data_IF_516538920144
#
_entry.id   IF_516538920144
#
_cell.length_a   1.000
_cell.length_b   1.000
_cell.length_c   1.000
_cell.angle_alpha   90.00
_cell.angle_beta   90.00
_cell.angle_gamma   90.00
#
_symmetry.space_group_name_H-M   'P 1'
#
loop_
_entity.id
_entity.type
_entity.pdbx_description
1 polymer ?
#
# COMPACT_ATOMS: atom_id res chain seq x y z
N UNK A 1 24.79 1.10 -12.72
CA UNK A 1 24.85 0.39 -11.87
C UNK A 1 25.07 0.29 -10.32
N UNK A 2 24.87 1.48 -10.31
CA UNK A 2 24.57 2.06 -8.81
C UNK A 2 22.82 1.60 -8.71
N UNK A 3 21.58 2.50 -9.28
CA UNK A 3 20.81 2.05 -9.49
C UNK A 3 19.93 1.17 -9.09
N UNK A 4 20.92 0.00 -9.65
CA UNK A 4 20.44 -1.65 -9.60
C UNK A 4 20.72 -2.22 -8.45
N UNK A 5 21.67 -1.94 -8.12
CA UNK A 5 22.15 -2.02 -6.39
C UNK A 5 21.23 -1.85 -5.36
N UNK A 6 21.35 -0.17 -5.82
CA UNK A 6 19.83 0.65 -4.69
C UNK A 6 18.88 0.14 -4.83
N UNK A 7 18.27 -0.44 -5.79
CA UNK A 7 16.91 -1.17 -6.01
C UNK A 7 17.00 -2.48 -5.57
N UNK A 8 17.72 -3.43 -5.34
CA UNK A 8 18.23 -4.67 -4.88
C UNK A 8 18.11 -4.52 -3.52
N UNK A 9 19.03 -3.57 -2.86
CA UNK A 9 18.91 -3.63 -1.26
C UNK A 9 17.71 -3.06 -0.71
N UNK A 10 17.21 -2.30 -1.49
CA UNK A 10 15.99 -1.29 -1.45
C UNK A 10 14.58 -2.60 -1.58
N UNK A 11 14.54 -3.23 -2.15
CA UNK A 11 13.86 -4.42 -2.45
C UNK A 11 13.40 -5.56 -1.04
N UNK A 12 15.15 -5.85 -1.16
CA UNK A 12 15.27 -7.09 0.09
C UNK A 12 14.70 -6.26 1.89
N UNK A 13 14.85 -4.88 1.54
CA UNK A 13 14.78 -3.94 3.14
C UNK A 13 13.37 -4.23 2.88
N UNK A 14 12.71 -3.41 1.76
CA UNK A 14 11.47 -3.18 1.94
C UNK A 14 10.16 -4.46 1.88
N UNK A 15 10.92 -5.55 1.16
CA UNK A 15 10.12 -6.98 1.21
C UNK A 15 10.46 -7.36 2.57
N UNK A 16 10.99 -7.33 3.66
CA UNK A 16 11.48 -7.78 4.74
C UNK A 16 10.26 -7.10 5.84
N UNK A 17 10.63 -5.88 5.55
CA UNK A 17 9.53 -5.14 6.22
C UNK A 17 7.98 -4.98 5.82
N UNK A 18 7.73 -6.00 4.90
CA UNK A 18 6.07 -6.14 4.27
C UNK A 18 5.52 -4.93 3.93
N UNK A 19 5.60 -3.87 3.90
CA UNK A 19 4.75 -2.78 3.94
C UNK A 19 4.99 -1.95 2.81
N UNK A 20 4.87 -2.56 2.23
CA UNK A 20 4.93 -2.29 0.66
C UNK A 20 5.23 -0.97 0.38
N UNK A 21 7.40 -0.71 0.41
CA UNK A 21 7.61 0.83 0.41
C UNK A 21 8.28 1.21 -1.17
N UNK A 22 6.90 1.93 -1.78
CA UNK A 22 6.69 1.85 -3.22
C UNK A 22 7.03 3.65 -2.69
N UNK A 23 6.63 4.05 -1.51
CA UNK A 23 6.99 5.53 -1.28
C UNK A 23 8.40 6.01 -0.92
N UNK A 24 8.82 5.42 -0.39
CA UNK A 24 10.56 5.10 -0.16
C UNK A 24 11.34 5.22 -1.48
N UNK A 25 10.98 4.11 -2.16
CA UNK A 25 11.74 4.01 -3.50
C UNK A 25 11.45 5.00 -3.86
N UNK A 26 10.31 5.96 -4.63
CA UNK A 26 10.40 7.11 -4.95
C UNK A 26 11.39 8.10 -4.54
N UNK A 27 10.80 8.14 -3.20
CA UNK A 27 11.81 9.57 -2.35
C UNK A 27 13.07 9.08 -3.09
N UNK A 28 14.06 7.41 -3.35
CA UNK A 28 15.03 7.68 -3.59
C UNK A 28 15.23 8.26 -5.42
N UNK A 29 14.62 7.25 -5.76
CA UNK A 29 14.59 8.03 -7.14
C UNK A 29 14.68 9.51 -7.37
N UNK A 30 13.96 9.94 -7.28
CA UNK A 30 13.70 11.74 -7.04
C UNK A 30 14.67 12.67 -6.63
N UNK A 31 15.23 12.13 -5.61
CA UNK A 31 15.64 12.67 -4.53
C UNK A 31 17.73 12.76 -5.01
N UNK A 32 17.77 11.09 -5.15
CA UNK A 32 18.94 10.55 -5.55
C UNK A 32 19.48 10.88 -6.84
N UNK A 33 18.48 10.39 -7.53
CA UNK A 33 18.83 10.04 -9.45
C UNK A 33 18.36 11.51 -9.93
N UNK A 34 17.20 12.10 -9.07
CA UNK A 34 16.85 13.41 -10.12
C UNK A 34 16.05 12.68 -11.73
N UNK A 35 15.53 11.72 -11.51
CA UNK A 35 14.56 11.06 -12.27
C UNK A 35 13.18 11.95 -12.32
N UNK A 36 12.57 11.83 -13.60
CA UNK A 36 11.34 12.69 -13.47
C UNK A 36 10.26 11.76 -12.55
N UNK A 37 9.41 12.55 -11.81
CA UNK A 37 8.38 11.73 -10.92
C UNK A 37 7.14 10.58 -11.41
N UNK A 38 6.92 11.20 -12.83
CA UNK A 38 6.41 9.89 -13.09
C UNK A 38 6.83 8.96 -13.78
N UNK A 39 8.16 8.77 -13.82
CA UNK A 39 8.74 7.83 -14.56
C UNK A 39 9.25 6.96 -13.23
N UNK A 40 9.62 7.50 -11.92
CA UNK A 40 9.73 7.38 -10.69
C UNK A 40 8.74 6.74 -10.11
N UNK A 41 7.38 6.83 -10.39
CA UNK A 41 5.88 6.17 -9.41
C UNK A 41 6.12 5.34 -10.46
N UNK A 42 6.26 5.15 -11.80
CA UNK A 42 5.26 4.02 -12.49
C UNK A 42 6.65 2.69 -12.11
N UNK A 43 8.03 3.26 -12.37
CA UNK A 43 9.03 2.28 -11.65
C UNK A 43 8.66 1.83 -10.39
N UNK A 44 8.70 2.84 -9.48
CA UNK A 44 8.56 1.55 -8.01
C UNK A 44 7.45 1.05 -7.82
N UNK A 45 5.84 1.33 -8.15
CA UNK A 45 5.16 1.02 -8.42
C UNK A 45 5.11 -0.99 -9.37
N UNK A 46 5.52 -0.80 -10.35
CA UNK A 46 5.97 -2.24 -11.19
C UNK A 46 6.65 -2.70 -10.10
N UNK A 47 8.04 -2.53 -9.28
CA UNK A 47 8.92 -3.16 -8.17
C UNK A 47 7.74 -3.66 -7.33
N UNK A 48 6.76 -2.90 -6.87
CA UNK A 48 5.95 -3.17 -6.07
C UNK A 48 4.73 -4.35 -6.20
N UNK A 49 4.33 -4.18 -7.22
CA UNK A 49 3.57 -5.11 -7.69
C UNK A 49 4.10 -6.60 -7.46
N UNK A 50 5.22 -6.93 -8.14
CA UNK A 50 6.53 -7.81 -7.99
C UNK A 50 6.26 -8.35 -6.14
N UNK A 51 6.81 -7.01 -5.57
CA UNK A 51 6.98 -7.38 -3.92
C UNK A 51 5.93 -8.17 -3.48
N UNK A 52 4.95 -7.35 -3.68
CA UNK A 52 3.51 -7.77 -3.30
C UNK A 52 3.07 -9.40 -3.62
N UNK A 53 3.07 -9.27 -5.41
CA UNK A 53 2.65 -10.81 -5.68
C UNK A 53 3.40 -11.90 -5.07
N UNK A 54 4.63 -11.79 -4.89
CA UNK A 54 5.42 -12.98 -3.79
C UNK A 54 5.61 -12.87 -1.95
N UNK A 55 4.59 -11.79 -1.75
CA UNK A 55 4.21 -11.79 -0.28
C UNK A 55 2.64 -12.38 -0.35
N UNK A 56 1.83 -12.43 -1.32
CA UNK A 56 0.96 -12.99 -1.20
C UNK A 56 0.85 -14.52 -1.62
N UNK A 57 1.78 -15.05 -2.17
CA UNK A 57 2.21 -16.01 -2.25
C UNK A 57 2.41 -16.70 -0.88
N UNK A 58 3.88 -15.89 -0.67
CA UNK A 58 4.01 -16.59 0.60
C UNK A 58 2.84 -16.87 1.93
N UNK A 59 2.52 -16.04 2.00
CA UNK A 59 1.51 -15.68 3.42
C UNK A 59 0.24 -16.98 2.86
N UNK A 60 -0.22 -17.03 1.73
CA UNK A 60 -1.36 -18.15 1.12
C UNK A 60 -0.79 -19.54 1.51
N UNK A 61 0.55 -19.18 1.42
CA UNK A 61 1.08 -20.99 1.80
C UNK A 61 1.20 -20.95 3.52
N UNK A 62 1.03 -20.22 4.38
CA UNK A 62 1.00 -20.11 6.13
C UNK A 62 -0.14 -20.43 6.07
N UNK A 63 -1.34 -19.99 5.03
CA UNK A 63 -2.75 -20.20 5.88
C UNK A 63 -3.10 -19.06 6.53
N UNK A 64 -2.32 -18.03 6.21
CA UNK A 64 -2.85 -16.34 7.21
C UNK A 64 -3.76 -15.70 5.86
N UNK A 65 -4.32 -16.17 4.92
CA UNK A 65 -4.52 -15.09 3.71
C UNK A 65 -6.47 -15.79 3.70
N UNK A 66 -6.83 -14.56 4.80
CA UNK A 66 -8.18 -14.41 4.18
C UNK A 66 -8.87 -13.73 2.48
N UNK A 67 -8.78 -15.34 1.56
CA UNK A 67 -8.71 -14.81 0.09
C UNK A 67 -10.10 -14.32 -0.36
N UNK A 68 -11.83 -14.56 0.75
CA UNK A 68 -12.66 -13.60 0.56
C UNK A 68 -12.51 -11.82 0.14
N UNK A 69 -11.62 -11.50 1.66
CA UNK A 69 -11.39 -10.46 1.70
C UNK A 69 -10.19 -9.46 1.20
N UNK A 70 -9.34 -10.52 0.54
CA UNK A 70 -8.19 -9.64 -0.48
C UNK A 70 -9.03 -9.97 -1.73
N UNK A 71 -9.50 -10.55 -2.23
CA UNK A 71 -10.43 -11.02 -3.49
C UNK A 71 -11.13 -9.57 -3.47
N UNK A 72 -11.86 -8.97 -2.86
CA UNK A 72 -12.86 -7.74 -2.56
C UNK A 72 -11.79 -6.51 -2.86
N UNK A 73 -10.94 -6.36 -1.38
CA UNK A 73 -10.23 -5.03 -1.27
C UNK A 73 -9.48 -5.10 -2.64
N UNK A 74 -8.89 -5.90 -3.13
CA UNK A 74 -7.93 -6.08 -4.44
C UNK A 74 -8.92 -5.70 -5.30
N UNK A 75 -9.81 -6.29 -6.03
CA UNK A 75 -10.48 -6.11 -6.75
C UNK A 75 -10.81 -4.42 -7.37
N UNK A 76 -11.86 -4.21 -5.81
CA UNK A 76 -12.08 -2.66 -5.41
C UNK A 76 -10.71 -1.86 -6.19
N UNK A 77 -9.95 -2.39 -5.03
CA UNK A 77 -8.67 -1.60 -5.50
C UNK A 77 -8.11 -1.39 -6.60
N UNK A 78 -7.81 -2.36 -7.33
CA UNK A 78 -7.71 -2.03 -8.68
C UNK A 78 -8.61 -1.28 -9.72
N UNK A 79 -10.02 -1.33 -9.96
CA UNK A 79 -11.12 -0.53 -10.41
C UNK A 79 -10.74 1.07 -9.80
N UNK A 80 -10.39 1.19 -7.92
CA UNK A 80 -10.00 2.85 -7.56
C UNK A 80 -8.69 2.89 -8.24
N UNK A 81 -7.85 1.62 -8.61
CA UNK A 81 -6.63 2.74 -9.00
C UNK A 81 -6.71 2.78 -10.32
N UNK A 82 -7.11 1.93 -11.46
CA UNK A 82 -7.45 2.57 -13.03
C UNK A 82 -8.00 3.94 -12.77
N UNK A 83 -8.86 4.40 -11.68
CA UNK A 83 -9.58 5.19 -11.89
C UNK A 83 -8.89 6.67 -11.70
N UNK A 84 -7.71 6.46 -10.64
CA UNK A 84 -7.20 7.46 -9.56
C UNK A 84 -5.72 7.76 -10.90
N UNK A 85 -5.17 6.78 -11.53
CA UNK A 85 -4.20 6.41 -12.27
C UNK A 85 -4.39 7.26 -13.59
N UNK A 86 -5.50 7.49 -13.93
CA UNK A 86 -6.00 8.15 -15.48
C UNK A 86 -6.57 9.91 -14.48
N UNK A 87 -6.80 9.76 -13.26
CA UNK A 87 -6.58 11.50 -12.46
C UNK A 87 -5.33 11.94 -12.68
N UNK A 88 -4.82 10.73 -11.70
CA UNK A 88 -3.38 11.24 -11.35
C UNK A 88 -2.70 11.42 -12.81
N UNK A 89 -2.53 11.56 -14.14
CA UNK A 89 -1.27 11.35 -15.06
C UNK A 89 -2.49 12.61 -15.97
N UNK A 90 -2.90 13.20 -15.38
CA UNK A 90 -4.17 14.83 -15.70
C UNK A 90 -3.07 16.07 -15.12
N UNK A 91 -2.12 15.52 -13.51
CA UNK A 91 -2.20 16.45 -13.22
C UNK A 91 -0.94 16.95 -13.44
N UNK A 92 0.12 17.97 -13.67
CA UNK A 92 1.15 18.77 -13.81
C UNK A 92 2.49 18.16 -13.06
N UNK A 93 3.30 17.44 -13.50
CA UNK A 93 4.81 17.03 -12.44
C UNK A 93 4.41 18.14 -11.52
N UNK A 94 4.69 19.04 -11.27
CA UNK A 94 5.21 20.30 -9.98
C UNK A 94 4.28 19.92 -9.16
N UNK A 95 3.23 19.76 -9.26
CA UNK A 95 1.93 19.30 -8.23
C UNK A 95 1.70 18.32 -7.73
N UNK A 96 2.22 16.90 -8.88
CA UNK A 96 2.44 15.73 -8.41
C UNK A 96 3.19 15.78 -7.43
N UNK A 97 4.39 16.38 -7.69
CA UNK A 97 5.59 15.77 -7.01
C UNK A 97 5.15 16.38 -5.38
N UNK A 98 4.75 17.44 -4.48
CA UNK A 98 4.10 17.93 -3.91
C UNK A 98 2.75 17.40 -2.95
N UNK A 99 1.79 16.67 -3.92
CA UNK A 99 0.98 15.53 -3.67
C UNK A 99 1.70 14.65 -2.95
N UNK A 100 2.25 13.90 -4.18
CA UNK A 100 2.81 12.58 -3.65
C UNK A 100 3.80 13.38 -2.47
N UNK A 101 5.03 13.78 -2.35
CA UNK A 101 5.43 14.23 -1.23
C UNK A 101 4.73 14.46 0.43
N UNK A 102 3.16 15.07 0.39
CA UNK A 102 2.34 15.19 1.41
C UNK A 102 2.35 14.06 1.44
N UNK A 103 1.45 13.13 0.83
CA UNK A 103 0.77 11.42 1.20
C UNK A 103 1.90 10.29 1.49
N UNK A 104 3.38 10.86 1.45
CA UNK A 104 4.57 9.74 1.78
C UNK A 104 4.70 10.46 3.31
N UNK A 105 4.60 11.61 3.51
CA UNK A 105 4.39 12.30 4.93
C UNK A 105 3.58 11.82 5.49
N UNK A 106 2.55 11.57 5.27
CA UNK A 106 1.15 11.11 6.15
C UNK A 106 1.17 9.87 6.12
N UNK A 107 1.46 8.88 4.97
CA UNK A 107 1.83 7.75 5.53
C UNK A 107 2.87 7.20 6.75
N UNK A 108 4.40 8.22 6.37
CA UNK A 108 4.99 7.78 7.72
C UNK A 108 4.37 8.45 8.73
N UNK A 109 3.77 9.06 8.99
CA UNK A 109 2.93 9.32 10.22
C UNK A 109 2.01 8.52 10.83
N UNK A 110 1.28 8.23 9.81
CA UNK A 110 0.52 6.93 10.23
C UNK A 110 1.20 5.45 10.36
N UNK A 111 1.91 5.20 9.85
CA UNK A 111 2.91 4.19 10.30
C UNK A 111 3.68 4.45 11.27
N UNK A 112 4.12 5.78 12.03
CA UNK A 112 4.66 5.53 13.31
C UNK A 112 3.95 5.89 14.51
N UNK A 113 2.69 6.22 14.42
CA UNK A 113 1.22 5.63 15.53
C UNK A 113 1.16 4.88 15.18
N UNK A 114 0.65 3.67 14.30
CA UNK A 114 0.94 2.33 14.28
C UNK A 114 1.80 1.91 15.35
N UNK A 115 2.66 2.01 14.61
CA UNK A 115 4.07 1.42 15.87
C UNK A 115 3.89 1.94 17.26
N UNK A 116 3.46 3.44 17.75
CA UNK A 116 3.04 3.59 19.09
C UNK A 116 2.17 3.19 19.76
N UNK A 117 1.16 3.03 19.16
CA UNK A 117 -0.49 2.71 19.70
C UNK A 117 -0.76 1.38 20.13
N UNK A 118 -0.54 0.41 18.99
CA UNK A 118 -0.33 -0.73 18.58
C UNK A 118 0.48 -1.91 19.44
N UNK A 119 0.98 -1.99 20.25
CA UNK A 119 2.01 -2.85 21.06
C UNK A 119 1.24 -3.63 22.37
N UNK A 120 -0.40 -3.34 22.03
CA UNK A 120 -1.03 -4.04 23.52
C UNK A 120 -1.92 -4.60 23.08
N UNK A 121 -2.55 -5.50 21.99
CA UNK A 121 -3.89 -5.96 21.98
C UNK A 121 -3.63 -7.25 20.91
N UNK A 122 -2.41 -8.04 21.21
CA UNK A 122 -2.06 -9.41 20.79
C UNK A 122 -3.50 -10.27 20.98
N UNK A 123 -4.25 -10.24 22.15
CA UNK A 123 -4.42 -11.46 22.73
C UNK A 123 -6.43 -11.73 22.21
N UNK A 124 -6.96 -10.56 22.37
CA UNK A 124 -7.94 -10.40 21.75
C UNK A 124 -9.29 -10.48 20.38
N UNK A 125 -8.35 -11.19 19.46
CA UNK A 125 -9.43 -10.68 17.88
C UNK A 125 -9.14 -11.72 17.19
N UNK A 126 -9.52 -13.44 17.91
CA UNK A 126 -9.65 -14.67 16.84
C UNK A 126 -11.40 -14.82 17.24
N UNK A 127 -12.12 -14.19 17.93
CA UNK A 127 -13.07 -14.95 17.73
C UNK A 127 -14.06 -14.22 17.27
N UNK A 128 -14.15 -12.66 16.47
CA UNK A 128 -15.57 -12.09 16.06
C UNK A 128 -15.43 -11.54 14.30
N UNK A 129 -14.28 -12.60 13.72
CA UNK A 129 -14.68 -12.24 12.08
C UNK A 129 -15.41 -14.21 11.69
N UNK A 130 -16.42 -14.26 12.09
CA UNK A 130 -17.58 -15.06 11.56
C UNK A 130 -18.36 -14.75 11.02
N UNK A 131 -18.90 -13.04 10.89
CA UNK A 131 -20.38 -12.21 10.51
C UNK A 131 -20.40 -11.98 9.16
N UNK A 132 -20.16 -12.36 8.30
CA UNK A 132 -19.99 -12.26 6.89
C UNK A 132 -21.17 -11.26 6.64
N UNK A 133 -21.74 -10.29 7.34
CA UNK A 133 -22.67 -8.68 7.19
C UNK A 133 -22.18 -7.85 6.07
N UNK A 134 -23.44 -7.71 5.65
CA UNK A 134 -23.09 -6.83 4.42
C UNK A 134 -23.16 -5.28 4.33
N UNK A 135 -22.32 -5.05 6.17
CA UNK A 135 -21.99 -3.91 6.28
C UNK A 135 -20.49 -3.83 6.33
N UNK A 136 -19.84 -5.17 6.66
CA UNK A 136 -18.32 -5.42 6.59
C UNK A 136 -17.66 -5.31 5.00
N UNK A 137 -18.81 -6.30 4.18
CA UNK A 137 -18.41 -6.10 2.73
C UNK A 137 -18.46 -4.29 2.24
N UNK A 138 -19.24 -3.63 2.46
CA UNK A 138 -19.31 -2.41 2.39
C UNK A 138 -18.32 -1.55 2.66
N UNK A 139 -17.77 -1.77 4.21
CA UNK A 139 -16.48 -1.41 4.56
C UNK A 139 -15.61 -1.75 3.50
N UNK A 140 -15.09 -2.75 3.50
CA UNK A 140 -14.18 -3.74 2.06
C UNK A 140 -13.92 -2.87 1.16
N UNK A 141 -15.11 -2.63 0.33
CA UNK A 141 -15.42 -1.74 -1.24
C UNK A 141 -15.34 -0.58 -1.45
N UNK A 142 -15.85 0.35 -0.05
CA UNK A 142 -15.22 1.71 0.24
C UNK A 142 -13.49 1.87 0.78
N UNK A 143 -13.10 0.78 1.36
CA UNK A 143 -12.10 1.23 1.56
C UNK A 143 -10.57 0.94 0.30
N UNK A 144 -11.01 -0.14 -0.39
CA UNK A 144 -10.43 -1.10 -1.41
C UNK A 144 -10.60 0.32 -2.83
N UNK A 145 -11.63 0.82 -2.83
CA UNK A 145 -11.71 2.13 -3.65
C UNK A 145 -11.18 3.27 -3.60
N UNK A 146 -11.26 3.87 -2.48
CA UNK A 146 -10.44 4.71 -1.92
C UNK A 146 -9.00 4.70 -1.91
N UNK A 147 -8.51 3.60 -1.05
CA UNK A 147 -7.20 3.37 -1.36
C UNK A 147 -6.48 3.15 -2.43
N UNK A 148 -6.93 2.42 -3.53
CA UNK A 148 -7.08 2.13 -4.87
C UNK A 148 -6.69 3.01 -5.57
N UNK A 149 -7.73 4.41 -5.80
CA UNK A 149 -7.80 5.60 -5.67
C UNK A 149 -6.20 6.62 -5.50
N UNK A 150 -6.57 6.41 -4.38
CA UNK A 150 -4.97 7.26 -3.68
C UNK A 150 -3.48 6.42 -4.01
N UNK A 151 -3.84 5.36 -4.53
CA UNK A 151 -2.71 4.40 -4.90
C UNK A 151 -2.19 5.16 -6.35
N UNK A 152 -3.25 4.84 -6.99
CA UNK A 152 -3.21 5.63 -8.40
C UNK A 152 -2.78 6.30 -8.63
N UNK A 153 -3.45 7.56 -8.29
CA UNK A 153 -3.51 8.94 -8.80
C UNK A 153 -2.42 9.89 -7.95
N UNK A 154 -1.47 9.05 -6.86
CA UNK A 154 -0.51 9.52 -6.67
C UNK A 154 1.12 8.71 -6.16
N UNK A 155 0.48 7.26 -6.93
CA UNK A 155 1.43 6.52 -7.08
C UNK A 155 2.50 5.79 -5.88
N UNK A 156 1.77 5.93 -5.17
CA UNK A 156 2.74 5.51 -3.58
C UNK A 156 2.86 4.44 -2.79
N UNK A 157 1.70 3.83 -3.44
CA UNK A 157 1.49 2.48 -2.63
C UNK A 157 1.16 2.59 -1.53
N UNK A 158 -0.58 2.15 -1.57
CA UNK A 158 -1.23 2.53 -0.48
C UNK A 158 -1.23 1.30 0.30
N UNK A 159 -0.37 0.58 0.98
CA UNK A 159 0.03 -0.66 1.61
C UNK A 159 -0.45 -0.15 3.01
N UNK A 160 0.27 0.91 3.82
CA UNK A 160 -0.15 1.66 4.97
C UNK A 160 -1.49 1.72 4.98
N UNK A 161 -2.13 2.16 4.26
CA UNK A 161 -3.32 3.00 4.64
C UNK A 161 -4.43 1.70 4.43
N UNK A 162 -3.98 0.69 2.97
CA UNK A 162 -5.17 -0.51 2.91
C UNK A 162 -4.90 -0.70 4.85
N UNK A 163 -3.32 -1.46 5.23
CA UNK A 163 -3.33 -2.14 6.37
C UNK A 163 -3.97 -1.37 7.45
N UNK A 164 -3.74 -0.20 7.74
CA UNK A 164 -4.55 0.71 9.05
C UNK A 164 -6.20 0.54 8.60
N UNK A 165 -6.55 0.37 7.27
CA UNK A 165 -7.64 0.14 7.10
C UNK A 165 -8.60 -0.91 7.54
N UNK A 166 -7.68 -1.99 7.02
CA UNK A 166 -8.20 -3.78 7.94
C UNK A 166 -8.58 -3.69 8.94
N UNK A 167 -7.02 -3.00 9.76
CA UNK A 167 -6.66 -3.30 10.92
C UNK A 167 -7.96 -2.48 12.24
N UNK A 168 -8.09 -1.54 11.36
CA UNK A 168 -9.36 -0.55 12.23
C UNK A 168 -10.91 -0.99 11.99
N UNK A 169 -11.17 -1.29 11.01
CA UNK A 169 -12.71 -1.21 10.16
C UNK A 169 -13.14 -2.87 10.54
N UNK A 170 -12.21 -4.09 10.46
CA UNK A 170 -11.94 -5.41 10.37
C UNK A 170 -11.17 -5.63 11.85
N UNK A 171 -10.76 -5.10 12.40
CA UNK A 171 -9.84 -5.46 13.39
C UNK A 171 -9.10 -6.74 13.15
N UNK A 172 -8.22 -6.85 11.73
CA UNK A 172 -7.82 -8.02 11.16
C UNK A 172 -5.97 -7.16 11.89
N UNK A 173 -5.65 -8.54 12.15
CA UNK A 173 -3.73 -8.36 12.48
C UNK A 173 -3.19 -8.74 11.26
N UNK A 174 -2.43 -7.93 10.79
CA UNK A 174 -1.71 -8.35 9.65
C UNK A 174 0.23 -8.24 9.65
#
# INVERSE_FOLDING_TARGET
MAIIITMLVMGVLLGFVGAGGAGFIIAILTLVFRIPIHVALATSLTAMAFTTLSGVISHYREGNVVVTIGGIVGGCGALGSYIGAKLGSLIPPHLLHWFTAGMLFLSAIFMFVKLIKFQNREELLLTEIKDFSKENIMKCICLGLVTGMMAGSFGIGSAPFIQLGLMVLLGLTI
#
